data_IF_684009835408
#
_entry.id   IF_684009835408
#
_cell.length_a   1.000
_cell.length_b   1.000
_cell.length_c   1.000
_cell.angle_alpha   90.00
_cell.angle_beta   90.00
_cell.angle_gamma   90.00
#
_symmetry.space_group_name_H-M   'P 1'
#
loop_
_entity.id
_entity.type
_entity.pdbx_description
1 polymer ?
#
# COMPACT_ATOMS: atom_id res chain seq x y z
N UNK A 1 -21.55 14.01 -14.87
CA UNK A 1 -20.09 13.81 -14.80
C UNK A 1 -19.18 13.15 -13.65
N UNK A 2 -19.61 13.10 -12.62
CA UNK A 2 -19.10 12.65 -11.43
C UNK A 2 -18.70 10.83 -11.89
N UNK A 3 -19.12 10.13 -12.16
CA UNK A 3 -19.24 9.07 -12.78
C UNK A 3 -18.00 8.53 -14.46
N UNK A 4 -17.85 9.68 -14.78
CA UNK A 4 -16.63 9.61 -15.74
C UNK A 4 -15.14 10.22 -15.25
N UNK A 5 -15.04 11.04 -13.92
CA UNK A 5 -14.05 11.32 -12.75
C UNK A 5 -13.86 9.87 -12.21
N UNK A 6 -14.49 9.04 -11.79
CA UNK A 6 -13.91 7.83 -11.32
C UNK A 6 -13.39 6.90 -12.08
N UNK A 7 -14.14 6.83 -13.79
CA UNK A 7 -13.27 5.64 -14.49
C UNK A 7 -12.06 5.88 -14.80
N UNK A 8 -12.18 7.75 -14.81
CA UNK A 8 -10.21 7.85 -14.84
C UNK A 8 -9.45 7.85 -14.10
N UNK A 9 -10.16 7.78 -12.79
CA UNK A 9 -9.35 7.34 -11.70
C UNK A 9 -8.91 6.49 -11.15
N UNK A 10 -9.52 5.68 -11.34
CA UNK A 10 -9.80 4.03 -11.11
C UNK A 10 -9.22 3.58 -12.03
N UNK A 11 -9.07 3.87 -13.54
CA UNK A 11 -8.19 3.22 -14.31
C UNK A 11 -6.80 3.33 -14.21
N UNK A 12 -6.43 5.21 -13.88
CA UNK A 12 -5.20 5.28 -13.53
C UNK A 12 -4.51 5.50 -12.32
N UNK A 13 -5.24 4.91 -10.84
CA UNK A 13 -4.51 4.48 -9.99
C UNK A 13 -4.44 2.84 -9.75
N UNK A 14 -4.99 2.18 -11.01
CA UNK A 14 -4.31 0.49 -10.92
C UNK A 14 -2.90 0.49 -12.03
N UNK A 15 -2.62 1.72 -12.52
CA UNK A 15 -1.63 1.92 -13.76
C UNK A 15 -0.76 2.88 -12.92
N UNK A 16 -0.77 3.32 -11.77
CA UNK A 16 0.32 3.80 -11.45
C UNK A 16 1.43 2.82 -10.48
N UNK A 17 2.03 1.84 -11.25
CA UNK A 17 3.00 1.09 -11.12
C UNK A 17 3.85 0.93 -12.26
N UNK A 18 5.00 1.55 -12.43
CA UNK A 18 5.72 1.33 -14.05
C UNK A 18 6.54 0.12 -14.22
N UNK A 19 6.16 -0.45 -15.75
CA UNK A 19 6.32 -1.51 -16.23
C UNK A 19 7.83 -1.41 -16.01
N UNK A 20 8.43 -2.31 -15.54
CA UNK A 20 9.92 -2.55 -16.26
C UNK A 20 9.93 -3.94 -16.15
N UNK A 21 11.20 -4.24 -17.25
CA UNK A 21 11.21 -5.40 -17.90
C UNK A 21 11.93 -6.02 -17.16
N UNK A 22 12.13 -7.80 -17.69
CA UNK A 22 13.02 -8.95 -17.06
C UNK A 22 14.03 -9.03 -16.23
N UNK A 23 13.43 -9.84 -14.87
CA UNK A 23 14.35 -9.91 -14.12
C UNK A 23 14.39 -12.21 -13.70
N UNK A 24 15.79 -12.00 -13.83
CA UNK A 24 15.74 -13.93 -14.40
C UNK A 24 15.56 -14.68 -13.07
N UNK A 25 14.87 -16.07 -13.05
CA UNK A 25 14.49 -16.62 -12.59
C UNK A 25 15.14 -16.88 -11.16
N UNK A 26 15.35 -16.55 -9.91
CA UNK A 26 16.14 -16.95 -8.88
C UNK A 26 15.75 -18.51 -8.07
N UNK A 27 16.56 -19.25 -7.39
CA UNK A 27 15.85 -20.33 -7.30
C UNK A 27 16.33 -20.17 -5.33
N UNK A 28 15.30 -20.95 -4.48
CA UNK A 28 15.02 -20.12 -2.96
C UNK A 28 16.40 -19.90 -2.14
N UNK A 29 17.24 -20.39 -2.68
CA UNK A 29 18.69 -20.18 -2.07
C UNK A 29 19.19 -19.07 -2.06
N UNK A 30 19.27 -18.00 -2.78
CA UNK A 30 19.83 -16.91 -3.42
C UNK A 30 18.82 -15.93 -2.34
N UNK A 31 17.52 -15.87 -2.27
CA UNK A 31 16.62 -15.45 -1.98
C UNK A 31 16.96 -14.85 -0.19
N UNK A 32 17.14 -15.80 0.49
CA UNK A 32 17.14 -15.85 2.49
C UNK A 32 18.32 -15.00 2.07
N UNK A 33 19.67 -15.11 1.79
CA UNK A 33 20.97 -14.05 1.69
C UNK A 33 20.76 -12.50 1.36
N UNK A 34 20.06 -12.63 -0.09
CA UNK A 34 19.72 -11.27 -0.38
C UNK A 34 18.57 -10.26 1.00
N UNK A 35 17.80 -11.12 1.27
CA UNK A 35 17.04 -10.33 2.16
C UNK A 35 17.59 -10.01 3.37
N UNK A 36 18.49 -10.92 3.98
CA UNK A 36 19.44 -10.62 5.20
C UNK A 36 20.47 -9.57 4.56
N UNK A 37 20.87 -9.52 3.84
CA UNK A 37 22.04 -8.34 3.20
C UNK A 37 21.55 -7.25 3.55
N UNK A 38 20.15 -6.97 2.46
CA UNK A 38 19.46 -5.57 2.52
C UNK A 38 18.84 -5.87 4.19
N UNK A 39 18.32 -6.19 4.77
CA UNK A 39 18.23 -5.83 6.08
C UNK A 39 19.40 -5.15 7.13
N UNK A 40 20.52 -5.68 6.86
CA UNK A 40 21.91 -5.30 7.16
C UNK A 40 22.21 -3.72 6.62
N UNK A 41 21.94 -4.15 5.51
CA UNK A 41 21.98 -2.45 4.73
C UNK A 41 21.29 -1.71 5.20
N UNK A 42 19.83 -2.15 5.91
CA UNK A 42 18.81 -0.63 6.22
C UNK A 42 17.88 -0.73 4.93
N UNK A 43 18.12 -1.57 3.69
CA UNK A 43 17.91 -0.60 2.22
C UNK A 43 16.02 -1.55 2.24
N UNK A 44 15.19 -0.71 2.67
CA UNK A 44 14.38 -0.99 2.54
C UNK A 44 13.59 -0.93 1.03
N UNK A 45 14.37 -0.20 0.06
CA UNK A 45 13.88 -0.21 -1.17
C UNK A 45 14.58 -0.70 -1.90
N UNK A 46 15.38 -1.62 -1.88
CA UNK A 46 15.79 -3.33 -2.27
C UNK A 46 14.67 -4.46 -1.29
N UNK A 47 14.66 -4.21 -0.44
CA UNK A 47 13.75 -5.44 0.55
C UNK A 47 12.34 -5.15 -0.24
N UNK A 48 11.63 -4.32 -0.23
CA UNK A 48 10.62 -3.87 -1.37
C UNK A 48 10.33 -4.53 -2.59
N UNK A 49 11.38 -4.17 -3.68
CA UNK A 49 11.72 -4.34 -4.83
C UNK A 49 11.46 -6.36 -4.69
N UNK A 50 12.61 -6.61 -3.43
CA UNK A 50 12.75 -8.30 -3.71
C UNK A 50 11.57 -9.19 -3.20
N UNK A 51 11.12 -8.38 -2.30
CA UNK A 51 9.38 -8.88 -2.01
C UNK A 51 8.16 -8.61 -3.16
N UNK A 52 8.47 -8.31 -4.04
CA UNK A 52 7.57 -7.78 -4.97
C UNK A 52 7.88 -9.00 -6.24
N UNK A 53 9.32 -9.47 -6.47
CA UNK A 53 9.63 -10.69 -7.36
C UNK A 53 8.98 -11.74 -6.76
N UNK A 54 9.49 -12.17 -5.90
CA UNK A 54 9.02 -13.28 -5.24
C UNK A 54 7.18 -13.83 -4.95
N UNK A 55 6.42 -12.67 -4.86
CA UNK A 55 5.57 -12.81 -5.00
C UNK A 55 4.59 -13.66 -6.26
N UNK A 56 5.79 -13.25 -7.40
CA UNK A 56 5.27 -13.49 -9.27
C UNK A 56 5.88 -15.19 -9.38
N UNK A 57 6.79 -16.14 -8.35
CA UNK A 57 7.45 -17.08 -9.29
C UNK A 57 7.90 -18.14 -7.99
N UNK A 58 7.54 -17.71 -6.84
CA UNK A 58 7.61 -19.05 -5.75
C UNK A 58 6.28 -19.78 -4.90
N UNK A 59 5.67 -20.40 -4.90
CA UNK A 59 5.15 -20.95 -3.94
C UNK A 59 6.23 -22.86 -2.86
N UNK A 60 6.84 -22.03 -1.83
CA UNK A 60 7.33 -22.52 -1.25
C UNK A 60 6.33 -23.38 0.14
N UNK A 61 6.93 -24.44 0.28
CA UNK A 61 6.66 -25.24 1.25
C UNK A 61 7.29 -24.90 2.63
N UNK A 62 6.68 -24.95 3.77
CA UNK A 62 6.42 -24.58 4.91
C UNK A 62 7.76 -25.73 5.84
N UNK A 63 8.84 -25.70 5.96
CA UNK A 63 9.64 -25.59 7.60
C UNK A 63 9.83 -24.33 8.13
N UNK A 64 9.47 -24.09 9.04
CA UNK A 64 9.18 -22.26 10.01
C UNK A 64 10.08 -22.42 10.81
N UNK A 65 11.09 -22.06 11.28
CA UNK A 65 12.12 -21.40 12.33
C UNK A 65 12.71 -19.82 12.12
N UNK A 66 12.95 -19.31 10.66
CA UNK A 66 13.58 -18.07 10.37
C UNK A 66 12.23 -17.53 9.80
N UNK A 67 13.03 -15.70 9.96
CA UNK A 67 12.03 -14.58 9.25
C UNK A 67 12.11 -14.73 7.95
N UNK A 68 12.73 -15.44 7.28
CA UNK A 68 12.97 -15.51 5.73
C UNK A 68 12.01 -16.80 5.22
N UNK A 69 11.92 -17.70 6.07
CA UNK A 69 11.07 -18.68 5.60
C UNK A 69 9.61 -18.26 5.86
N UNK A 70 9.22 -17.82 6.91
CA UNK A 70 7.60 -16.64 7.23
C UNK A 70 7.75 -15.83 5.65
N UNK A 71 8.89 -15.34 5.48
CA UNK A 71 8.42 -13.83 4.23
C UNK A 71 8.67 -14.92 2.89
N UNK A 72 8.99 -15.75 2.66
CA UNK A 72 9.11 -17.10 1.45
C UNK A 72 7.52 -17.38 1.48
N UNK A 73 6.77 -17.83 2.73
CA UNK A 73 5.53 -18.50 2.86
C UNK A 73 4.08 -17.10 2.44
N UNK A 74 4.44 -16.10 3.03
CA UNK A 74 3.74 -14.99 2.09
C UNK A 74 2.89 -14.99 0.35
N UNK A 75 3.47 -15.78 0.05
CA UNK A 75 3.46 -15.41 -1.88
C UNK A 75 2.01 -16.72 -2.15
N UNK A 76 1.55 -17.55 -1.51
CA UNK A 76 0.38 -18.29 -1.64
C UNK A 76 -1.00 -17.52 -1.31
N UNK A 77 -1.70 -18.04 -2.77
CA UNK A 77 -2.99 -17.23 -2.94
C UNK A 77 -3.88 -18.35 -1.81
N UNK A 78 -3.65 -18.42 -0.62
CA UNK A 78 -4.30 -19.71 0.21
C UNK A 78 -4.62 -19.13 1.50
N UNK A 79 -5.36 -19.55 2.08
CA UNK A 79 -5.81 -19.35 3.67
C UNK A 79 -3.92 -19.71 4.28
N UNK A 80 -3.59 -20.40 4.26
CA UNK A 80 -2.40 -20.33 4.94
C UNK A 80 -0.83 -19.29 4.52
N UNK A 81 -1.81 -19.23 3.23
CA UNK A 81 -0.38 -17.57 3.00
C UNK A 81 -1.23 -16.39 3.67
N UNK A 82 -2.33 -16.39 3.53
CA UNK A 82 -2.73 -15.31 4.50
C UNK A 82 -2.25 -15.30 5.52
N UNK A 83 -2.68 -16.41 6.25
CA UNK A 83 -2.25 -16.24 8.07
C UNK A 83 -0.49 -16.41 8.06
N UNK A 84 0.27 -16.44 7.73
CA UNK A 84 1.73 -16.06 7.31
C UNK A 84 2.26 -15.23 7.25
N UNK A 85 1.21 -14.19 6.03
CA UNK A 85 1.16 -12.76 5.92
C UNK A 85 1.08 -12.01 7.02
N UNK A 86 0.11 -12.31 7.89
CA UNK A 86 -0.78 -11.52 8.75
C UNK A 86 0.37 -11.32 9.85
N UNK A 87 0.89 -13.18 10.23
CA UNK A 87 1.87 -13.27 11.51
C UNK A 87 3.14 -12.50 10.89
N UNK A 88 3.84 -12.70 9.57
CA UNK A 88 4.77 -11.51 9.56
C UNK A 88 4.48 -10.00 9.48
N UNK A 89 3.34 -9.87 8.91
CA UNK A 89 2.68 -8.22 9.52
C UNK A 89 2.85 -7.80 10.48
N UNK A 90 2.61 -8.69 11.86
CA UNK A 90 2.82 -8.56 13.18
C UNK A 90 4.37 -8.69 13.84
N UNK A 91 4.98 -9.73 13.22
CA UNK A 91 6.34 -9.53 13.66
C UNK A 91 6.91 -8.34 13.18
N UNK A 92 6.95 -8.08 11.69
CA UNK A 92 7.65 -6.90 11.17
C UNK A 92 7.28 -5.48 12.33
N UNK A 93 6.07 -5.11 12.50
CA UNK A 93 5.33 -3.95 13.07
C UNK A 93 6.35 -4.12 14.74
N UNK A 94 5.86 -5.21 15.42
CA UNK A 94 6.72 -5.39 16.17
C UNK A 94 8.09 -5.05 16.52
N UNK A 95 9.00 -5.45 15.31
CA UNK A 95 10.08 -5.06 15.05
C UNK A 95 10.47 -4.08 14.66
N UNK A 96 9.69 -3.14 13.97
CA UNK A 96 9.67 -1.78 14.16
C UNK A 96 9.31 -0.68 15.02
N UNK A 97 8.65 -1.22 15.72
CA UNK A 97 8.39 -0.76 17.54
C UNK A 97 9.73 -0.98 18.29
N UNK A 98 9.94 -1.91 18.44
CA UNK A 98 11.67 -2.29 19.22
C UNK A 98 12.39 -1.59 19.01
N UNK A 99 12.92 -1.57 17.81
CA UNK A 99 14.21 -0.53 17.21
C UNK A 99 14.15 1.25 17.70
N UNK A 100 15.04 1.14 18.32
CA UNK A 100 15.31 2.69 18.54
C UNK A 100 16.26 3.78 17.38
N UNK A 101 16.71 3.49 16.44
CA UNK A 101 17.51 3.99 15.67
C UNK A 101 17.36 3.47 14.18
N UNK A 102 17.12 4.56 13.27
CA UNK A 102 17.29 4.22 11.93
C UNK A 102 16.17 3.38 11.39
N UNK A 103 15.06 3.31 11.52
CA UNK A 103 13.61 2.72 11.37
C UNK A 103 12.97 2.32 10.05
N UNK A 104 13.05 3.89 9.58
CA UNK A 104 12.22 4.58 8.28
C UNK A 104 12.50 3.47 7.04
N UNK A 105 14.02 2.97 6.48
CA UNK A 105 13.80 1.55 5.85
C UNK A 105 13.18 0.68 6.25
N UNK A 106 12.09 0.42 6.93
CA UNK A 106 11.20 -0.62 7.63
C UNK A 106 9.78 -0.44 7.24
N UNK A 107 9.42 0.85 6.79
CA UNK A 107 8.21 1.68 6.08
C UNK A 107 7.74 0.93 4.96
N UNK A 108 8.74 0.61 4.08
CA UNK A 108 8.60 0.10 2.98
C UNK A 108 7.86 -1.03 2.45
N UNK A 109 8.58 -2.36 3.15
CA UNK A 109 8.27 -3.82 3.64
C UNK A 109 7.34 -3.42 3.96
N UNK A 110 6.88 -2.87 5.91
CA UNK A 110 5.58 -2.51 5.99
C UNK A 110 4.45 -2.65 5.68
N UNK A 111 4.36 -1.45 4.13
CA UNK A 111 3.88 -1.09 3.34
C UNK A 111 3.07 -2.16 2.16
N UNK A 112 4.55 -3.27 2.12
CA UNK A 112 4.26 -4.56 1.05
C UNK A 112 3.10 -5.08 2.05
N UNK A 113 3.56 -5.47 3.30
CA UNK A 113 3.05 -6.43 3.91
C UNK A 113 1.73 -6.46 4.44
N UNK A 114 1.34 -5.30 4.43
CA UNK A 114 0.16 -4.68 4.82
C UNK A 114 -0.88 -5.06 3.68
N UNK A 115 -0.52 -4.47 2.65
CA UNK A 115 -1.07 -4.29 1.39
C UNK A 115 -1.70 -5.90 0.79
N UNK A 116 0.06 -6.45 0.76
CA UNK A 116 -0.46 -8.21 0.27
C UNK A 116 -1.47 -8.88 1.22
N UNK A 117 -1.31 -8.95 2.54
CA UNK A 117 -2.21 -9.48 3.54
C UNK A 117 -3.97 -8.80 2.73
N UNK A 118 -3.73 -7.42 2.57
CA UNK A 118 -5.47 -6.84 2.14
C UNK A 118 -6.25 -7.85 1.07
N UNK A 119 -4.68 -7.70 -0.31
CA UNK A 119 -5.08 -8.23 -1.35
C UNK A 119 -5.34 -9.77 -1.03
N UNK A 120 -4.24 -10.64 -0.42
CA UNK A 120 -5.11 -11.69 0.06
C UNK A 120 -6.37 -12.00 0.68
N UNK A 121 -6.63 -11.16 1.56
CA UNK A 121 -7.91 -11.27 2.08
C UNK A 121 -9.23 -11.04 0.88
N UNK A 122 -9.19 -10.09 0.14
CA UNK A 122 -10.28 -9.64 -0.77
C UNK A 122 -9.92 -10.42 -2.05
N UNK A 123 -9.09 -11.38 -1.97
CA UNK A 123 -9.26 -12.67 -3.05
C UNK A 123 -9.55 -13.58 -2.92
N UNK A 124 -9.49 -14.21 -1.65
CA UNK A 124 -9.77 -15.02 -0.57
C UNK A 124 -11.50 -14.99 -0.03
N UNK A 125 -11.95 -13.91 -0.36
CA UNK A 125 -14.02 -13.57 0.16
C UNK A 125 -14.63 -13.63 -1.57
N UNK A 126 -14.55 -15.08 -1.69
CA UNK A 126 -15.22 -15.00 -2.43
C UNK A 126 -17.15 -15.44 -2.00
N UNK A 127 -17.75 -15.61 -3.06
CA UNK A 127 -19.18 -15.50 -3.21
C UNK A 127 -20.17 -14.84 -1.20
N UNK A 128 -19.36 -13.75 -1.48
CA UNK A 128 -20.22 -12.84 -0.79
C UNK A 128 -19.75 -12.83 0.77
N UNK A 129 -18.44 -13.47 0.89
CA UNK A 129 -17.90 -14.06 2.23
C UNK A 129 -17.13 -12.36 2.80
N UNK A 130 -17.11 -12.46 3.97
CA UNK A 130 -16.20 -11.28 4.43
C UNK A 130 -14.63 -11.71 5.92
N UNK A 131 -15.41 -13.00 5.80
CA UNK A 131 -14.53 -13.82 6.89
C UNK A 131 -13.19 -13.07 7.17
N UNK A 132 -12.28 -13.03 5.74
CA UNK A 132 -10.87 -12.86 5.56
C UNK A 132 -10.62 -11.27 5.80
N UNK A 133 -11.35 -10.82 5.21
CA UNK A 133 -11.30 -9.09 5.32
C UNK A 133 -11.83 -8.40 6.68
N UNK A 134 -12.74 -9.53 7.25
CA UNK A 134 -13.16 -9.06 8.67
C UNK A 134 -11.46 -9.35 9.76
N UNK A 135 -10.92 -10.46 9.35
CA UNK A 135 -10.07 -11.41 10.28
C UNK A 135 -8.17 -10.04 9.67
N UNK A 136 -8.64 -9.49 8.51
CA UNK A 136 -7.26 -8.44 8.28
C UNK A 136 -7.90 -7.26 9.05
N UNK A 137 -9.11 -7.24 9.04
CA UNK A 137 -9.63 -5.34 10.20
C UNK A 137 -9.06 -5.25 11.12
N UNK A 138 -9.13 -6.44 11.99
CA UNK A 138 -8.79 -6.89 13.43
C UNK A 138 -7.03 -7.28 13.78
N UNK A 139 -6.60 -7.59 12.83
CA UNK A 139 -5.30 -7.31 12.76
C UNK A 139 -4.78 -5.90 12.76
N UNK A 140 -5.18 -5.07 11.68
CA UNK A 140 -4.88 -3.87 11.08
C UNK A 140 -5.17 -2.44 13.00
N UNK A 141 -6.56 -3.10 13.38
CA UNK A 141 -6.71 -2.37 14.43
C UNK A 141 -5.69 -2.50 15.46
N UNK A 142 -5.47 -3.55 16.04
CA UNK A 142 -4.69 -3.98 16.72
C UNK A 142 -2.90 -3.33 16.33
N UNK A 143 -2.43 -3.41 15.55
CA UNK A 143 -1.72 -2.80 15.00
C UNK A 143 -1.55 -1.25 14.61
N UNK A 144 -2.23 -0.65 14.24
CA UNK A 144 -2.93 0.87 14.36
C UNK A 144 -3.14 1.22 16.06
N UNK A 145 -3.31 0.68 16.52
CA UNK A 145 -3.52 1.22 18.14
C UNK A 145 -2.27 1.23 18.95
N UNK A 146 -1.64 0.14 18.73
CA UNK A 146 -0.05 0.03 19.17
C UNK A 146 0.67 1.12 18.74
N UNK A 147 0.87 1.25 17.31
CA UNK A 147 1.97 2.07 16.27
C UNK A 147 1.33 3.58 16.75
N UNK A 148 0.08 4.28 16.66
CA UNK A 148 -0.21 5.30 17.12
C UNK A 148 0.11 6.06 18.41
N UNK A 149 0.22 4.79 19.14
CA UNK A 149 0.64 5.61 21.03
C UNK A 149 2.04 6.03 20.95
N UNK A 150 3.03 5.05 19.91
CA UNK A 150 4.36 5.61 19.74
C UNK A 150 4.51 6.60 19.43
N UNK A 151 4.59 7.59 19.18
CA UNK A 151 5.52 8.86 18.47
C UNK A 151 6.52 8.72 17.39
N UNK A 152 6.98 8.03 17.87
CA UNK A 152 8.64 7.58 16.99
C UNK A 152 7.91 6.56 16.16
N UNK A 153 6.99 6.06 16.08
CA UNK A 153 6.07 5.07 15.30
C UNK A 153 5.02 5.13 14.44
N UNK A 154 4.69 6.48 14.41
CA UNK A 154 3.33 6.93 13.70
C UNK A 154 2.96 6.88 12.68
N UNK A 155 4.70 7.10 11.65
CA UNK A 155 4.38 6.71 10.71
C UNK A 155 4.25 5.20 9.95
N UNK A 156 4.69 4.16 10.86
CA UNK A 156 3.96 3.18 10.55
C UNK A 156 2.20 3.16 10.46
N UNK A 157 1.75 3.83 11.97
CA UNK A 157 0.36 4.16 12.07
C UNK A 157 -0.46 4.59 10.33
N UNK A 158 0.10 5.14 9.90
CA UNK A 158 0.02 5.92 8.48
C UNK A 158 -0.38 4.70 7.27
N UNK A 159 0.87 3.60 7.52
CA UNK A 159 0.82 2.61 7.00
C UNK A 159 -0.60 1.72 6.82
N UNK A 160 -0.95 1.74 8.38
CA UNK A 160 -1.94 0.30 8.46
C UNK A 160 -3.36 0.96 7.94
N UNK A 161 -3.47 2.71 8.43
CA UNK A 161 -4.49 3.37 8.34
C UNK A 161 -4.96 3.62 7.13
N UNK A 162 -3.90 3.65 5.59
CA UNK A 162 -4.38 3.31 4.29
C UNK A 162 -5.58 2.33 4.02
N UNK A 163 -4.58 1.17 5.06
CA UNK A 163 -5.05 -0.39 4.28
C UNK A 163 -6.72 -0.57 4.96
N UNK A 164 -6.82 -0.03 6.66
CA UNK A 164 -8.19 0.20 7.21
C UNK A 164 -9.19 0.72 6.18
N UNK A 165 -8.82 1.69 6.02
CA UNK A 165 -9.76 3.00 5.31
C UNK A 165 -10.25 1.90 3.82
N UNK A 166 -9.51 1.34 3.20
CA UNK A 166 -9.78 0.75 1.82
C UNK A 166 -10.59 -1.03 2.07
N UNK A 167 -10.16 -0.96 3.27
CA UNK A 167 -10.85 -2.63 3.66
C UNK A 167 -12.42 -2.31 4.77
N UNK A 168 -12.45 -1.08 5.44
CA UNK A 168 -13.98 -0.34 5.64
C UNK A 168 -14.98 -0.33 4.65
N UNK A 169 -14.05 0.60 3.74
CA UNK A 169 -14.91 1.00 2.02
C UNK A 169 -15.15 -0.59 1.79
N UNK A 170 -14.51 -1.26 1.37
CA UNK A 170 -14.63 -2.51 1.06
C UNK A 170 -16.01 -3.30 1.56
N UNK A 171 -15.79 -2.79 2.66
CA UNK A 171 -16.95 -3.96 3.63
C UNK A 171 -18.13 -3.18 3.41
N UNK A 172 -18.23 -1.97 3.30
CA UNK A 172 -19.47 -1.20 3.35
C UNK A 172 -19.89 -0.34 4.65
N UNK A 173 -18.40 -0.45 5.50
CA UNK A 173 -18.41 0.31 7.20
C UNK A 173 -17.49 1.62 6.80
N UNK A 174 -18.04 2.35 5.85
CA UNK A 174 -17.57 3.68 5.32
C UNK A 174 -17.41 4.65 6.53
N UNK A 175 -18.27 4.34 7.96
CA UNK A 175 -18.40 5.35 8.62
C UNK A 175 -17.03 4.91 9.26
N UNK A 176 -16.74 4.23 9.82
CA UNK A 176 -15.74 3.96 11.01
C UNK A 176 -14.30 4.09 10.05
N UNK A 177 -14.26 4.74 9.10
CA UNK A 177 -13.01 5.44 8.54
C UNK A 177 -12.82 7.10 9.31
N UNK A 178 -13.85 7.44 9.62
CA UNK A 178 -14.18 8.53 10.27
C UNK A 178 -12.92 8.83 11.69
N UNK A 179 -13.19 7.45 12.10
CA UNK A 179 -11.88 7.73 13.62
C UNK A 179 -10.80 7.37 13.55
N UNK A 180 -10.45 6.52 12.04
CA UNK A 180 -8.98 6.46 11.84
C UNK A 180 -8.22 7.74 11.30
N UNK A 181 -9.20 8.30 10.93
CA UNK A 181 -8.77 9.83 9.84
C UNK A 181 -8.46 10.74 11.05
N UNK A 182 -10.05 10.82 11.85
CA UNK A 182 -9.58 11.64 12.67
C UNK A 182 -8.27 11.47 13.86
N UNK A 183 -7.93 10.28 14.27
CA UNK A 183 -6.10 10.32 14.87
C UNK A 183 -4.90 10.94 14.04
N UNK A 184 -5.59 10.55 12.44
CA UNK A 184 -4.35 11.07 11.68
C UNK A 184 -4.54 12.40 11.65
N UNK A 185 -5.56 13.48 11.38
CA UNK A 185 -5.75 14.59 11.72
C UNK A 185 -4.73 15.26 12.87
N UNK A 186 -5.25 14.33 14.39
CA UNK A 186 -4.82 14.89 15.17
C UNK A 186 -3.48 14.92 15.48
N UNK A 187 -2.48 13.78 14.95
CA UNK A 187 -1.25 13.82 14.56
C UNK A 187 -0.71 14.74 14.05
N UNK A 188 -1.36 14.80 12.60
CA UNK A 188 -0.98 15.82 12.17
C UNK A 188 -0.85 17.49 12.25
N UNK A 189 -2.01 17.88 13.55
CA UNK A 189 -2.07 19.40 14.32
C UNK A 189 -0.88 19.20 15.12
N UNK A 190 -0.26 18.26 15.28
CA UNK A 190 1.01 18.17 16.38
C UNK A 190 2.37 18.25 15.63
N UNK A 191 2.51 18.19 14.31
CA UNK A 191 3.75 17.72 13.30
C UNK A 191 4.51 16.77 13.96
N UNK A 192 3.05 15.67 14.43
CA UNK A 192 3.85 14.31 14.70
C UNK A 192 4.15 13.55 13.91
N UNK A 193 4.45 13.93 12.50
CA UNK A 193 5.37 13.32 11.59
C UNK A 193 5.79 14.21 10.04
N UNK A 194 6.46 14.01 9.63
CA UNK A 194 7.40 15.50 9.17
C UNK A 194 6.82 14.22 7.23
N UNK A 195 5.73 15.18 6.74
CA UNK A 195 5.18 14.68 5.59
C UNK A 195 6.56 14.39 4.29
N UNK A 196 7.77 15.88 4.67
CA UNK A 196 8.42 15.31 3.58
C UNK A 196 9.74 14.48 3.75
N UNK A 197 9.14 13.72 4.44
CA UNK A 197 10.37 12.26 5.17
C UNK A 197 9.81 10.83 4.92
N UNK A 198 8.35 10.98 4.49
CA UNK A 198 7.52 10.16 4.08
C UNK A 198 7.59 9.40 2.53
N UNK A 199 7.78 8.31 2.28
CA UNK A 199 7.23 7.82 1.01
C UNK A 199 6.13 8.51 0.74
N UNK A 200 6.66 8.86 -0.63
CA UNK A 200 5.65 9.99 -1.63
C UNK A 200 4.59 8.79 -2.15
N UNK A 201 4.85 7.69 -2.03
CA UNK A 201 3.21 6.78 -2.45
C UNK A 201 2.94 6.39 -1.37
N UNK A 202 2.84 6.89 -0.50
CA UNK A 202 2.00 6.48 1.22
C UNK A 202 1.16 7.87 0.96
N UNK A 203 1.84 8.77 0.65
CA UNK A 203 1.72 9.98 0.95
C UNK A 203 0.18 10.20 -0.14
N UNK A 204 0.34 10.06 -1.35
CA UNK A 204 -0.27 9.95 -2.28
C UNK A 204 -1.98 9.09 -1.59
N UNK A 205 -1.23 7.95 -1.51
CA UNK A 205 -2.26 7.60 -1.14
C UNK A 205 -3.47 7.68 0.20
N UNK A 206 -2.34 8.30 1.33
CA UNK A 206 -2.77 8.59 2.06
C UNK A 206 -4.09 10.09 1.93
N UNK A 207 -3.60 11.10 0.85
CA UNK A 207 -4.50 12.14 1.00
C UNK A 207 -5.17 11.79 -0.34
N UNK A 208 -5.34 10.61 -0.95
CA UNK A 208 -6.67 10.25 -2.17
C UNK A 208 -7.36 9.34 -0.92
N UNK A 209 -7.20 8.43 -0.35
CA UNK A 209 -8.27 7.86 0.84
C UNK A 209 -8.91 8.72 1.40
N UNK A 210 -8.09 9.49 1.92
CA UNK A 210 -8.85 10.75 2.61
C UNK A 210 -9.83 11.46 2.02
N UNK A 211 -9.73 12.38 0.70
CA UNK A 211 -9.68 13.04 0.42
C UNK A 211 -11.45 12.46 -0.44
N UNK A 212 -11.23 10.82 -0.92
CA UNK A 212 -12.23 10.22 -1.43
C UNK A 212 -13.15 9.81 -0.33
N UNK A 213 -13.34 9.77 1.18
CA UNK A 213 -14.13 9.72 2.27
C UNK A 213 -14.81 11.15 2.46
N UNK A 214 -14.05 12.15 2.26
CA UNK A 214 -14.47 13.45 2.82
C UNK A 214 -15.63 13.87 1.58
N UNK A 215 -15.36 13.51 0.20
CA UNK A 215 -16.40 13.38 -0.79
C UNK A 215 -17.58 12.69 -0.70
N UNK A 216 -17.63 11.23 0.13
CA UNK A 216 -18.40 10.43 0.91
C UNK A 216 -19.53 11.22 2.03
N UNK A 217 -18.95 11.90 3.21
CA UNK A 217 -19.07 12.43 3.96
C UNK A 217 -19.82 14.46 3.82
N UNK A 218 -19.69 14.11 2.53
CA UNK A 218 -19.97 16.00 2.27
C UNK A 218 -19.46 17.26 2.59
N UNK A 219 -17.76 16.40 2.88
CA UNK A 219 -16.99 17.58 3.22
C UNK A 219 -16.47 17.96 2.14
N UNK A 220 -17.08 19.02 1.21
CA UNK A 220 -16.18 19.04 0.02
C UNK A 220 -15.02 19.89 0.22
N UNK A 221 -14.95 20.65 1.59
CA UNK A 221 -13.78 21.61 1.30
C UNK A 221 -12.54 21.00 1.41
N UNK A 222 -12.63 20.17 2.26
CA UNK A 222 -11.47 18.92 2.95
C UNK A 222 -11.33 18.54 1.74
N UNK A 223 -12.37 17.27 1.31
CA UNK A 223 -11.52 16.60 0.18
C UNK A 223 -10.95 17.46 -1.28
N UNK A 224 -11.47 18.67 -1.79
CA UNK A 224 -10.75 19.66 -2.53
C UNK A 224 -9.59 20.27 -2.51
N UNK A 225 -8.88 19.85 -1.02
CA UNK A 225 -7.76 19.97 -0.55
C UNK A 225 -6.80 18.94 -0.53
N UNK A 226 -7.16 17.99 0.04
CA UNK A 226 -6.48 16.45 0.21
C UNK A 226 -6.53 15.88 -1.56
N UNK A 227 -7.21 15.89 -2.13
CA UNK A 227 -7.36 15.64 -3.76
C UNK A 227 -6.27 16.54 -4.16
N UNK A 228 -6.27 17.53 -4.22
CA UNK A 228 -5.22 18.92 -4.83
C UNK A 228 -3.70 18.54 -4.40
N UNK A 229 -4.11 18.39 -2.84
CA UNK A 229 -2.13 17.36 -1.91
C UNK A 229 -1.71 15.74 -2.86
N UNK A 230 -2.55 15.26 -2.85
CA UNK A 230 -2.64 13.86 -3.60
C UNK A 230 -1.90 13.95 -4.98
N UNK A 231 -2.57 14.76 -5.73
CA UNK A 231 -2.19 14.90 -7.09
C UNK A 231 -0.76 15.84 -7.63
N UNK A 232 -0.97 17.20 -6.80
CA UNK A 232 1.09 17.49 -6.41
C UNK A 232 1.72 16.72 -5.96
N UNK A 233 1.47 15.39 -5.68
CA UNK A 233 2.94 14.48 -5.17
C UNK A 233 2.86 13.70 -5.87
N UNK A 234 2.00 13.34 -7.28
CA UNK A 234 2.04 12.54 -7.97
C UNK A 234 3.33 12.79 -8.92
N UNK A 235 4.18 11.73 -9.67
CA UNK A 235 5.07 12.26 -10.63
C UNK A 235 4.20 13.23 -12.02
N UNK A 236 5.06 14.29 -12.52
CA UNK A 236 4.02 14.32 -13.94
C UNK A 236 4.28 13.27 -14.71
N UNK A 237 3.51 13.51 -15.55
CA UNK A 237 3.17 12.17 -16.42
C UNK A 237 4.15 12.34 -17.85
N UNK A 238 5.01 11.26 -17.91
CA UNK A 238 6.24 11.56 -19.22
C UNK A 238 5.23 12.06 -20.34
N UNK A 239 5.12 13.24 -20.75
CA UNK A 239 4.58 13.98 -21.90
C UNK A 239 4.95 13.21 -23.07
N UNK A 240 4.89 11.81 -23.60
CA UNK A 240 5.31 11.24 -24.70
C UNK A 240 3.76 10.76 -25.43
N UNK A 241 2.88 10.26 -24.90
CA UNK A 241 1.71 9.30 -25.25
C UNK A 241 0.37 10.11 -25.55
N UNK A 242 0.31 11.58 -25.31
CA UNK A 242 -0.66 12.30 -26.02
C UNK A 242 -0.87 13.28 -27.04
N UNK A 243 0.43 13.48 -27.74
CA UNK A 243 0.70 14.06 -29.21
C UNK A 243 0.61 12.96 -30.22
N UNK A 244 0.69 11.75 -30.32
CA UNK A 244 0.29 10.95 -31.17
C UNK A 244 -1.30 10.63 -31.71
N UNK A 245 -2.50 11.21 -30.89
CA UNK A 245 -3.67 11.27 -31.00
C UNK A 245 -4.32 12.44 -31.70
N UNK A 246 -3.64 13.29 -31.22
CA UNK A 246 -3.73 14.61 -32.08
C UNK A 246 -3.91 14.81 -33.78
N UNK A 247 -2.72 14.44 -34.06
CA UNK A 247 -1.64 14.39 -35.53
C UNK A 247 -2.19 13.73 -36.65
N UNK A 248 -3.23 12.67 -35.99
CA UNK A 248 -3.91 11.79 -37.18
C UNK A 248 -4.81 12.10 -37.87
N UNK A 249 -5.82 13.08 -37.33
CA UNK A 249 -7.18 13.32 -37.60
C UNK A 249 -7.13 14.43 -38.62
N UNK A 250 -6.18 15.53 -38.95
CA UNK A 250 -5.46 16.33 -39.61
C UNK A 250 -5.47 16.62 -40.87
N UNK A 251 -5.27 14.96 -41.18
CA UNK A 251 -4.78 14.56 -42.83
C UNK A 251 -5.40 14.07 -43.89
N UNK A 252 -7.01 14.33 -43.84
CA UNK A 252 -7.98 13.92 -45.10
C UNK A 252 -9.10 14.40 -45.23
N UNK A 253 -9.01 15.34 -45.91
CA UNK A 253 -9.70 16.24 -46.94
C UNK A 253 -9.53 17.81 -47.32
N UNK A 254 -8.56 17.26 -48.59
CA UNK A 254 -9.35 18.27 -49.90
C UNK A 254 -8.32 17.41 -50.83
N UNK A 255 -9.21 16.94 -52.08
CA UNK A 255 -8.82 17.07 -53.28
C UNK A 255 -10.17 16.71 -54.02
N UNK A 256 -11.03 17.97 -54.42
CA UNK A 256 -12.23 17.46 -55.58
C UNK A 256 -11.07 17.77 -56.69
#
# INVERSE_FOLDING_TARGET
HTLHIEHRIVRHAGHIWPAWQSVGLMTGSGFGHEFLQLCDAYDGIGLYNLLQTTTKNLAPRLEANDEVSAVMACTGETEEGLEATLYMLRKWSSRYMERTARVRWMLMPLLWLAAQSRHLAVKLDKDGSRRFRERMVEVARELFTKLQQDKDRREGALVICCELIRLYSSLGQASQCGFVLATVRAAAKHEAFDPVKLPKSLLVTLYFLWGKHSVMAGNVEEADEKLRKALALCPPKAQGELDSHVKSDSKGQVAS
#
